data_IF_288864913367
#
_entry.id   IF_288864913367
#
_cell.length_a   1.000
_cell.length_b   1.000
_cell.length_c   1.000
_cell.angle_alpha   90.00
_cell.angle_beta   90.00
_cell.angle_gamma   90.00
#
_symmetry.space_group_name_H-M   'P 1'
#
loop_
_entity.id
_entity.type
_entity.pdbx_description
1 polymer ?
#
# COMPACT_ATOMS: atom_id res chain seq x y z
N UNK A 1 43.22 -14.12 0.51
CA UNK A 1 43.67 -15.40 0.00
C UNK A 1 42.83 -15.86 -1.20
N UNK A 2 43.76 -16.13 -2.45
CA UNK A 2 42.93 -16.65 -3.77
C UNK A 2 42.10 -17.80 -3.50
N UNK A 3 41.59 -18.82 -4.01
CA UNK A 3 40.63 -19.88 -4.15
C UNK A 3 41.98 -20.70 -5.28
N UNK A 4 42.24 -21.93 -4.97
CA UNK A 4 42.97 -23.05 -5.32
C UNK A 4 42.21 -22.94 -7.57
N UNK A 5 43.07 -22.82 -8.35
CA UNK A 5 42.45 -22.90 -9.52
C UNK A 5 41.67 -23.81 -9.72
N UNK A 6 41.57 -25.24 -9.25
CA UNK A 6 40.01 -26.38 -8.98
C UNK A 6 38.83 -25.94 -8.76
N UNK A 7 39.08 -25.43 -7.48
CA UNK A 7 37.72 -24.50 -6.49
C UNK A 7 37.21 -23.54 -7.73
N UNK A 8 38.54 -22.67 -8.03
CA UNK A 8 37.74 -21.41 -8.82
C UNK A 8 36.95 -21.47 -10.53
N UNK A 9 37.59 -22.92 -11.17
CA UNK A 9 36.61 -23.66 -12.34
C UNK A 9 34.94 -24.00 -11.99
N UNK A 10 35.00 -24.33 -10.82
CA UNK A 10 33.60 -24.45 -10.09
C UNK A 10 32.98 -23.50 -9.73
N UNK A 11 33.49 -22.47 -8.83
CA UNK A 11 32.47 -21.44 -8.50
C UNK A 11 31.68 -20.47 -9.36
N UNK A 12 30.70 -19.66 -9.61
CA UNK A 12 29.64 -19.30 -10.17
C UNK A 12 30.45 -18.08 -10.71
N UNK A 13 30.88 -17.53 -11.46
CA UNK A 13 31.44 -16.58 -12.14
C UNK A 13 30.92 -15.09 -11.74
N UNK A 14 31.75 -14.63 -11.06
CA UNK A 14 31.62 -12.64 -10.85
C UNK A 14 31.85 -11.67 -12.11
N UNK A 15 31.64 -10.58 -11.86
CA UNK A 15 32.08 -9.63 -13.05
C UNK A 15 33.02 -9.13 -12.81
N UNK A 16 33.65 -9.53 -11.89
CA UNK A 16 35.32 -9.36 -11.73
C UNK A 16 36.26 -10.20 -12.36
N UNK A 17 35.76 -11.33 -12.35
CA UNK A 17 36.46 -12.64 -12.61
C UNK A 17 36.77 -12.79 -14.04
N UNK A 18 35.88 -12.14 -15.00
CA UNK A 18 35.27 -12.36 -16.58
C UNK A 18 36.10 -11.03 -16.91
N UNK A 19 36.71 -10.93 -18.51
CA UNK A 19 37.27 -9.77 -19.11
C UNK A 19 35.71 -9.35 -20.12
N UNK A 20 36.38 -8.69 -21.05
CA UNK A 20 35.00 -7.89 -21.99
C UNK A 20 33.91 -9.09 -22.07
N UNK A 21 32.82 -8.69 -22.47
CA UNK A 21 31.42 -9.15 -23.32
C UNK A 21 31.25 -10.29 -21.72
N UNK A 22 31.37 -10.20 -20.60
CA UNK A 22 30.44 -10.38 -19.81
C UNK A 22 29.73 -9.14 -18.75
N UNK A 23 28.57 -9.16 -18.93
CA UNK A 23 27.74 -7.96 -17.92
C UNK A 23 26.84 -9.36 -16.95
N UNK A 24 26.86 -8.88 -15.81
CA UNK A 24 25.70 -9.13 -14.78
C UNK A 24 25.46 -8.23 -14.03
N UNK A 25 23.86 -8.28 -13.94
CA UNK A 25 23.29 -7.08 -13.03
C UNK A 25 22.89 -7.27 -11.46
N UNK A 26 22.63 -6.00 -10.64
CA UNK A 26 22.72 -6.29 -9.34
C UNK A 26 21.06 -6.20 -8.52
N UNK A 27 20.05 -6.56 -9.92
CA UNK A 27 18.63 -6.51 -9.43
C UNK A 27 18.38 -4.63 -9.43
N UNK A 28 18.91 -3.87 -9.49
CA UNK A 28 18.81 -2.56 -9.89
C UNK A 28 17.51 -2.01 -10.31
N UNK A 29 16.99 -3.16 -11.08
CA UNK A 29 15.58 -2.74 -11.91
C UNK A 29 16.17 -2.23 -13.17
N UNK A 30 15.08 -1.94 -14.52
CA UNK A 30 15.17 -1.94 -15.56
C UNK A 30 14.42 -0.31 -15.49
N UNK A 31 14.96 1.17 -15.33
CA UNK A 31 14.77 2.05 -15.48
C UNK A 31 14.26 2.75 -16.89
N UNK A 32 14.35 2.10 -17.53
CA UNK A 32 14.19 2.53 -19.02
C UNK A 32 14.45 1.47 -20.12
N UNK A 33 14.81 1.93 -21.01
CA UNK A 33 15.24 1.55 -22.70
C UNK A 33 16.50 1.54 -23.09
N UNK A 34 17.24 0.18 -23.69
CA UNK A 34 18.56 0.81 -24.27
C UNK A 34 18.03 1.35 -25.44
N UNK A 35 19.13 2.47 -26.20
CA UNK A 35 18.60 2.88 -27.59
C UNK A 35 19.59 1.76 -28.80
N UNK A 36 18.79 1.80 -29.99
CA UNK A 36 20.04 0.97 -31.05
C UNK A 36 21.42 1.56 -31.00
N UNK A 37 21.93 2.61 -30.88
CA UNK A 37 22.90 2.95 -30.64
C UNK A 37 23.61 2.87 -29.54
N UNK A 38 23.29 1.84 -28.30
CA UNK A 38 24.04 1.51 -27.54
C UNK A 38 23.61 2.73 -26.20
N UNK A 39 23.19 3.72 -26.48
CA UNK A 39 22.69 4.88 -25.20
C UNK A 39 21.61 4.08 -24.55
N UNK A 40 20.72 4.92 -23.64
CA UNK A 40 20.27 4.33 -22.54
C UNK A 40 19.15 5.48 -22.43
N UNK A 41 17.70 5.42 -22.77
CA UNK A 41 16.75 6.75 -22.43
C UNK A 41 15.84 6.17 -20.68
N UNK A 42 15.99 7.05 -20.03
CA UNK A 42 15.23 6.82 -18.68
C UNK A 42 13.68 6.81 -18.82
N UNK A 43 13.01 6.43 -17.98
CA UNK A 43 11.66 6.10 -18.29
C UNK A 43 11.35 6.46 -17.00
N UNK A 44 10.67 7.74 -16.57
CA UNK A 44 10.66 8.46 -14.96
C UNK A 44 9.60 7.88 -14.65
N UNK A 45 8.67 6.71 -15.01
CA UNK A 45 7.63 6.30 -14.56
C UNK A 45 7.95 5.22 -13.82
N UNK A 46 9.03 4.36 -14.21
CA UNK A 46 9.89 3.29 -13.48
C UNK A 46 10.85 3.55 -12.73
N UNK A 47 11.24 4.86 -12.21
CA UNK A 47 11.88 5.28 -11.42
C UNK A 47 11.42 5.11 -10.28
N UNK A 48 11.65 4.74 -9.16
CA UNK A 48 11.37 5.02 -7.49
C UNK A 48 11.62 5.88 -7.13
N UNK A 49 10.53 6.72 -6.38
CA UNK A 49 10.69 7.76 -5.81
C UNK A 49 9.98 7.50 -3.69
N UNK A 50 11.04 8.34 -3.30
CA UNK A 50 10.99 7.98 -1.87
C UNK A 50 10.11 9.23 -1.54
N UNK A 51 8.79 9.03 -1.22
CA UNK A 51 8.57 10.21 -0.61
C UNK A 51 8.24 10.49 0.78
N UNK A 52 9.23 11.88 1.33
CA UNK A 52 9.55 12.14 2.44
C UNK A 52 8.58 13.09 2.87
N UNK A 53 7.67 12.71 4.01
CA UNK A 53 6.92 14.17 4.08
C UNK A 53 7.52 15.42 4.87
N UNK A 54 7.10 16.22 5.16
CA UNK A 54 7.55 17.26 6.07
C UNK A 54 7.69 16.91 7.68
N UNK A 55 8.93 16.84 8.51
CA UNK A 55 9.16 16.50 9.28
C UNK A 55 9.14 17.57 10.44
N UNK A 56 9.51 18.98 9.97
CA UNK A 56 9.41 20.08 10.73
C UNK A 56 8.33 20.18 12.17
N UNK A 57 8.93 20.26 13.07
CA UNK A 57 7.72 20.05 14.25
C UNK A 57 7.67 18.91 14.71
N UNK A 58 8.14 17.37 14.13
CA UNK A 58 7.56 16.02 14.34
C UNK A 58 8.55 15.45 15.63
N UNK A 59 7.46 15.47 16.64
CA UNK A 59 7.95 15.17 18.09
C UNK A 59 8.21 13.52 17.99
N UNK A 60 7.61 12.81 17.58
CA UNK A 60 7.95 11.34 17.65
C UNK A 60 9.05 10.81 17.08
N UNK A 61 9.95 9.63 18.14
CA UNK A 61 11.19 9.51 17.92
C UNK A 61 11.17 7.96 18.21
N UNK A 62 12.35 7.52 17.28
CA UNK A 62 12.53 5.59 17.38
C UNK A 62 12.61 5.21 18.56
N UNK A 63 12.76 5.95 19.87
CA UNK A 63 13.01 4.95 20.94
C UNK A 63 11.95 5.85 21.81
N UNK A 64 11.47 4.74 22.52
CA UNK A 64 10.46 5.51 24.01
C UNK A 64 11.13 5.56 24.96
N UNK A 65 10.64 6.20 25.99
CA UNK A 65 11.39 6.04 27.17
C UNK A 65 11.07 5.10 28.08
N UNK A 66 12.16 4.30 29.27
CA UNK A 66 11.86 3.18 29.47
C UNK A 66 10.92 3.43 31.07
N UNK A 67 10.59 4.41 31.07
CA UNK A 67 9.66 4.90 32.23
C UNK A 67 8.27 4.48 31.42
N UNK A 68 8.07 4.35 30.37
CA UNK A 68 6.99 4.26 29.96
C UNK A 68 6.56 2.38 29.98
N UNK A 69 5.84 1.90 30.65
CA UNK A 69 5.60 0.60 30.48
C UNK A 69 4.95 -0.32 29.08
N UNK A 70 6.00 -1.27 28.46
CA UNK A 70 5.29 -1.87 27.23
C UNK A 70 3.46 -2.07 27.31
N UNK A 71 2.91 -1.97 26.66
CA UNK A 71 1.60 -2.05 26.52
C UNK A 71 1.68 -3.78 26.31
N UNK A 72 0.29 -4.09 26.89
CA UNK A 72 0.07 -5.73 27.07
C UNK A 72 1.32 -6.47 26.33
N UNK A 73 2.05 -7.53 27.31
CA UNK A 73 2.93 -8.18 26.91
C UNK A 73 2.28 -9.28 25.75
N UNK A 74 3.07 -9.43 24.98
CA UNK A 74 3.31 -10.46 23.81
C UNK A 74 3.03 -11.66 24.29
N UNK A 75 2.33 -12.70 23.82
CA UNK A 75 2.41 -13.95 23.99
C UNK A 75 3.67 -14.78 24.70
N UNK A 76 4.32 -14.34 25.73
CA UNK A 76 5.43 -15.21 25.93
C UNK A 76 5.41 -16.36 25.05
N UNK A 77 6.16 -16.90 24.05
CA UNK A 77 6.31 -18.42 24.22
C UNK A 77 6.50 -19.44 24.92
N UNK A 78 6.83 -20.56 24.88
CA UNK A 78 7.05 -21.61 25.64
C UNK A 78 8.63 -21.65 26.41
N UNK A 79 9.42 -20.67 25.17
CA UNK A 79 11.17 -20.85 25.59
C UNK A 79 11.13 -19.40 26.58
N UNK A 80 10.44 -18.85 26.78
CA UNK A 80 10.54 -17.59 28.11
C UNK A 80 10.69 -16.23 27.07
N UNK A 81 11.03 -16.36 25.87
CA UNK A 81 11.29 -15.19 25.15
C UNK A 81 10.25 -14.75 24.10
N UNK A 82 10.11 -13.14 24.29
CA UNK A 82 9.02 -12.42 23.66
C UNK A 82 8.95 -13.02 22.02
N UNK A 83 7.78 -13.10 22.16
CA UNK A 83 7.14 -13.41 20.87
C UNK A 83 7.27 -12.25 19.53
N UNK A 84 7.95 -11.90 18.60
CA UNK A 84 8.11 -10.43 18.30
C UNK A 84 6.69 -10.51 17.09
N UNK A 85 6.15 -11.53 17.26
CA UNK A 85 4.64 -11.42 16.61
C UNK A 85 3.35 -10.77 16.70
N UNK A 86 3.41 -8.92 16.70
CA UNK A 86 2.45 -8.26 17.26
C UNK A 86 1.29 -9.11 15.82
N UNK A 87 0.78 -9.43 16.15
CA UNK A 87 -1.19 -10.02 15.19
C UNK A 87 -1.62 -8.74 15.76
N UNK A 88 -1.94 -7.51 15.11
CA UNK A 88 -3.48 -6.87 15.77
C UNK A 88 -4.38 -7.48 15.49
N UNK A 89 -5.07 -6.94 16.71
CA UNK A 89 -6.52 -7.79 16.64
C UNK A 89 -6.99 -7.90 15.46
N UNK A 90 -7.51 -8.54 15.04
CA UNK A 90 -8.44 -8.22 13.36
C UNK A 90 -9.77 -7.60 13.92
N UNK A 91 -10.05 -5.98 13.71
CA UNK A 91 -10.90 -5.58 13.53
C UNK A 91 -12.33 -6.07 12.64
N UNK A 92 -13.13 -5.98 12.84
CA UNK A 92 -14.54 -6.61 12.21
C UNK A 92 -14.26 -5.16 11.38
N UNK A 93 -14.75 -5.58 10.10
CA UNK A 93 -15.55 -4.75 9.34
C UNK A 93 -16.56 -3.56 9.53
N UNK A 94 -17.33 -4.26 10.64
CA UNK A 94 -18.64 -3.46 11.56
C UNK A 94 -17.48 -2.76 12.45
N UNK A 95 -16.89 -2.79 12.94
CA UNK A 95 -16.35 -2.57 14.16
C UNK A 95 -15.19 -1.51 13.85
N UNK A 96 -14.95 -1.61 12.46
CA UNK A 96 -13.89 -0.11 11.87
C UNK A 96 -15.02 0.54 11.20
N UNK A 97 -15.92 0.42 10.59
CA UNK A 97 -16.92 1.18 10.14
C UNK A 97 -17.78 2.47 11.34
N UNK A 98 -17.54 1.68 12.64
CA UNK A 98 -18.29 2.32 13.90
C UNK A 98 -16.86 2.99 14.44
N UNK A 99 -15.88 3.22 14.44
CA UNK A 99 -14.82 3.51 14.81
C UNK A 99 -14.44 5.44 14.21
N UNK A 100 -14.76 4.63 12.76
CA UNK A 100 -14.75 5.83 11.75
C UNK A 100 -15.52 6.48 11.92
N UNK A 101 -17.17 6.30 11.99
CA UNK A 101 -18.32 7.11 12.26
C UNK A 101 -17.54 7.91 13.48
N UNK A 102 -17.48 6.88 14.54
CA UNK A 102 -16.83 8.36 15.70
C UNK A 102 -15.72 9.00 15.51
N UNK A 103 -14.68 9.18 14.96
CA UNK A 103 -13.66 9.68 14.50
C UNK A 103 -13.64 11.22 13.92
N UNK A 104 -14.72 10.74 12.45
CA UNK A 104 -14.88 11.32 11.11
C UNK A 104 -16.57 12.06 11.67
N UNK A 105 -17.20 12.27 12.41
CA UNK A 105 -18.97 12.62 12.31
C UNK A 105 -18.83 13.69 11.16
N UNK A 106 -18.82 15.02 11.09
CA UNK A 106 -18.65 15.50 9.37
C UNK A 106 -18.36 14.81 8.37
N UNK A 107 -17.38 14.04 8.05
CA UNK A 107 -17.63 13.22 6.40
C UNK A 107 -18.82 12.11 6.79
N UNK A 108 -18.70 11.78 7.65
CA UNK A 108 -20.16 10.41 7.91
C UNK A 108 -21.50 11.53 7.54
N UNK A 109 -21.61 12.45 8.49
CA UNK A 109 -23.00 13.16 7.88
C UNK A 109 -22.90 13.64 6.61
N UNK A 110 -21.90 14.20 6.20
CA UNK A 110 -21.31 14.63 4.57
C UNK A 110 -22.41 13.06 3.69
N UNK A 111 -21.73 12.19 3.76
CA UNK A 111 -22.11 10.92 2.66
C UNK A 111 -23.18 10.70 3.29
N UNK A 112 -23.73 10.21 4.01
CA UNK A 112 -25.16 10.40 4.70
C UNK A 112 -26.13 10.68 3.93
N UNK A 113 -25.80 12.21 4.09
CA UNK A 113 -27.04 13.12 3.55
C UNK A 113 -26.53 12.89 1.74
N UNK A 114 -25.68 12.44 1.21
CA UNK A 114 -25.84 12.82 -0.10
C UNK A 114 -26.21 11.36 -0.78
N UNK A 115 -26.38 9.83 0.09
CA UNK A 115 -26.90 9.15 0.17
C UNK A 115 -28.90 9.11 0.34
N UNK A 116 -29.29 9.74 1.37
CA UNK A 116 -30.48 10.28 1.43
C UNK A 116 -30.85 11.14 0.31
N UNK A 117 -30.00 11.99 -0.48
CA UNK A 117 -30.64 12.83 -1.19
C UNK A 117 -30.77 12.05 -2.68
N UNK A 118 -29.99 10.96 -3.22
CA UNK A 118 -29.85 9.89 -4.06
C UNK A 118 -31.12 9.17 -4.46
N UNK A 119 -31.17 8.81 -3.10
CA UNK A 119 -32.69 7.85 -2.58
C UNK A 119 -34.30 8.47 -3.11
N UNK A 120 -33.55 9.68 -2.32
CA UNK A 120 -34.78 10.57 -2.60
C UNK A 120 -35.22 10.89 -4.42
N UNK A 121 -33.77 11.19 -4.91
CA UNK A 121 -33.92 11.63 -6.39
C UNK A 121 -34.91 9.84 -7.14
N UNK A 122 -33.99 8.98 -6.71
CA UNK A 122 -34.48 7.52 -7.46
C UNK A 122 -35.84 7.35 -7.08
N UNK A 123 -36.77 7.73 -6.04
CA UNK A 123 -37.62 7.51 -5.77
C UNK A 123 -38.59 8.49 -6.34
N UNK A 124 -38.34 9.99 -6.78
CA UNK A 124 -38.94 11.14 -7.63
C UNK A 124 -38.71 10.91 -9.47
N UNK A 125 -37.73 10.03 -9.53
CA UNK A 125 -37.82 9.54 -10.70
C UNK A 125 -38.84 8.41 -11.14
N UNK A 126 -38.86 7.51 -9.97
CA UNK A 126 -39.37 6.47 -10.36
C UNK A 126 -40.95 6.71 -10.17
N UNK A 127 -41.72 7.63 -9.69
CA UNK A 127 -42.78 8.01 -9.62
C UNK A 127 -42.88 8.62 -10.76
N UNK A 128 -42.34 9.70 -11.60
CA UNK A 128 -42.35 10.58 -12.27
C UNK A 128 -42.54 9.51 -13.83
N UNK A 129 -41.62 7.98 -13.89
CA UNK A 129 -41.99 7.13 -14.55
C UNK A 129 -43.41 6.69 -14.46
N UNK A 130 -43.95 6.54 -13.11
CA UNK A 130 -44.93 5.45 -13.06
C UNK A 130 -46.20 6.42 -13.37
N UNK A 131 -46.61 7.31 -13.29
CA UNK A 131 -47.22 8.80 -13.80
C UNK A 131 -47.24 8.86 -15.13
N UNK A 132 -46.66 8.67 -16.41
CA UNK A 132 -46.34 9.10 -17.37
C UNK A 132 -46.61 7.63 -18.30
N UNK A 133 -46.34 6.86 -17.41
CA UNK A 133 -47.29 5.37 -17.99
C UNK A 133 -48.07 5.31 -17.85
N UNK A 134 -49.13 5.88 -16.68
CA UNK A 134 -50.65 6.16 -16.77
C UNK A 134 -51.14 6.88 -17.34
N UNK A 135 -50.23 7.97 -17.81
CA UNK A 135 -51.41 9.22 -18.66
C UNK A 135 -51.28 8.07 -20.10
N UNK A 136 -49.73 7.53 -20.27
CA UNK A 136 -49.93 6.95 -22.03
C UNK A 136 -51.24 5.85 -21.83
N UNK A 137 -51.48 5.01 -21.24
CA UNK A 137 -52.51 4.34 -21.05
C UNK A 137 -53.78 4.51 -20.91
N UNK A 138 -54.03 5.39 -20.28
CA UNK A 138 -55.56 6.18 -20.58
C UNK A 138 -55.57 7.06 -22.01
N UNK A 139 -54.52 7.66 -22.73
CA UNK A 139 -54.46 8.19 -23.99
C UNK A 139 -54.93 7.24 -25.24
N UNK A 140 -54.53 5.97 -25.40
CA UNK A 140 -54.93 4.84 -26.20
C UNK A 140 -56.22 4.34 -26.22
#
# INVERSE_FOLDING_TARGET
MKPSPQLFHRIRFTTKEVGRGFYRGNRTGAMGAHTEYGGYVIDWRKVRHYNVPDLTNFELQPFVAKSIDPREKLPRGEDGHATWHYEPKKVSAMDYLQLWRVANPQEFDDVWNQQQEQLRSLQVTATENHDDVAEQTVKA
#
